data_IF_714875041728
#
_entry.id   IF_714875041728
#
_cell.length_a   1.000
_cell.length_b   1.000
_cell.length_c   1.000
_cell.angle_alpha   90.00
_cell.angle_beta   90.00
_cell.angle_gamma   90.00
#
_symmetry.space_group_name_H-M   'P 1'
#
loop_
_entity.id
_entity.type
_entity.pdbx_description
1 polymer ?
#
# COMPACT_ATOMS: atom_id res chain seq x y z
N UNK A 1 -59.05 22.77 25.90
CA UNK A 1 -60.25 21.49 26.43
C UNK A 1 -58.91 20.50 26.47
N UNK A 2 -58.99 20.10 27.75
CA UNK A 2 -58.11 19.33 28.96
C UNK A 2 -58.08 17.95 27.74
N UNK A 3 -57.13 16.84 28.02
CA UNK A 3 -56.94 15.41 28.45
C UNK A 3 -55.68 14.63 28.82
N UNK A 4 -54.85 15.22 30.11
CA UNK A 4 -53.87 14.34 30.54
C UNK A 4 -54.73 12.69 30.46
N UNK A 5 -53.74 11.67 30.13
CA UNK A 5 -54.11 10.24 31.16
C UNK A 5 -52.61 9.49 30.81
N UNK A 6 -52.23 9.91 32.69
CA UNK A 6 -51.54 9.14 33.00
C UNK A 6 -51.76 7.49 33.56
N UNK A 7 -51.49 6.14 33.25
CA UNK A 7 -51.55 5.06 33.60
C UNK A 7 -50.74 4.30 33.63
N UNK A 8 -49.74 4.08 34.58
CA UNK A 8 -49.44 3.12 35.59
C UNK A 8 -49.56 1.41 36.41
N UNK A 9 -48.91 1.04 36.78
CA UNK A 9 -48.79 -0.55 37.60
C UNK A 9 -48.84 -1.06 36.37
N UNK A 10 -47.81 -2.58 37.00
CA UNK A 10 -47.27 -3.65 38.05
C UNK A 10 -46.59 -4.15 38.01
N UNK A 11 -45.48 -4.40 38.96
CA UNK A 11 -44.80 -5.71 38.66
C UNK A 11 -45.16 -6.59 39.29
N UNK A 12 -44.54 -8.06 38.82
CA UNK A 12 -44.67 -9.60 39.30
C UNK A 12 -43.09 -10.23 39.17
N UNK A 13 -42.84 -10.26 40.11
CA UNK A 13 -41.65 -11.32 40.49
C UNK A 13 -41.78 -13.04 39.90
N UNK A 14 -40.72 -13.63 39.54
CA UNK A 14 -40.43 -14.56 40.52
C UNK A 14 -39.84 -15.75 39.87
N UNK A 15 -38.93 -16.31 39.87
CA UNK A 15 -37.84 -17.55 39.41
C UNK A 15 -38.21 -18.83 39.37
N UNK A 16 -37.87 -19.62 38.24
CA UNK A 16 -37.16 -20.93 38.78
C UNK A 16 -36.37 -21.20 37.98
N UNK A 17 -35.09 -21.94 38.63
CA UNK A 17 -34.04 -22.42 38.43
C UNK A 17 -34.16 -23.77 36.87
N UNK A 18 -32.68 -23.83 36.35
CA UNK A 18 -32.47 -23.94 35.22
C UNK A 18 -31.47 -24.97 35.17
N UNK A 19 -30.81 -25.49 35.89
CA UNK A 19 -29.60 -26.03 36.32
C UNK A 19 -28.77 -26.72 34.44
N UNK A 20 -28.09 -25.86 34.33
CA UNK A 20 -27.13 -25.84 33.01
C UNK A 20 -25.34 -25.59 33.42
N UNK A 21 -25.10 -27.03 33.13
CA UNK A 21 -23.51 -27.28 33.11
C UNK A 21 -22.19 -26.05 32.26
N UNK A 22 -22.11 -25.60 33.63
CA UNK A 22 -20.93 -24.24 32.94
C UNK A 22 -19.52 -25.60 32.67
N UNK A 23 -19.83 -24.94 31.69
CA UNK A 23 -18.34 -25.43 31.06
C UNK A 23 -17.29 -24.61 30.92
N UNK A 24 -16.34 -24.83 31.72
CA UNK A 24 -15.24 -23.69 32.10
C UNK A 24 -14.88 -23.68 30.43
N UNK A 25 -15.02 -22.67 29.10
CA UNK A 25 -14.22 -22.85 28.68
C UNK A 25 -13.16 -22.16 28.69
N UNK A 26 -11.38 -23.20 28.57
CA UNK A 26 -9.87 -22.44 28.93
C UNK A 26 -10.08 -21.30 28.25
N UNK A 27 -10.47 -20.11 28.28
CA UNK A 27 -9.81 -18.92 27.25
C UNK A 27 -8.17 -19.18 28.27
N UNK A 28 -7.55 -19.55 27.67
CA UNK A 28 -6.12 -19.46 28.10
C UNK A 28 -5.78 -17.90 27.30
N UNK A 29 -5.77 -17.02 28.37
CA UNK A 29 -5.53 -15.40 27.97
C UNK A 29 -3.94 -15.27 27.70
N UNK A 30 -3.50 -15.78 26.65
CA UNK A 30 -1.77 -15.91 26.42
C UNK A 30 -1.47 -14.11 26.80
N UNK A 31 -0.68 -13.94 27.83
CA UNK A 31 -0.47 -12.22 28.08
C UNK A 31 0.57 -12.12 27.03
N UNK A 32 0.63 -11.16 26.38
CA UNK A 32 1.73 -10.56 25.66
C UNK A 32 2.60 -10.05 26.22
N UNK A 33 3.87 -10.90 26.08
CA UNK A 33 4.78 -10.23 27.00
C UNK A 33 5.64 -8.76 25.79
N UNK A 34 6.50 -7.65 26.06
CA UNK A 34 6.68 -6.81 25.62
C UNK A 34 8.48 -7.44 25.12
N UNK A 35 8.55 -8.06 25.52
CA UNK A 35 9.74 -9.22 25.06
C UNK A 35 9.93 -9.65 23.84
N UNK A 36 8.35 -10.50 24.00
CA UNK A 36 7.86 -10.80 22.47
C UNK A 36 7.61 -10.11 21.67
N UNK A 37 7.40 -9.01 21.77
CA UNK A 37 7.21 -8.15 20.62
C UNK A 37 8.22 -7.44 20.27
N UNK A 38 9.35 -7.45 21.13
CA UNK A 38 10.58 -6.56 20.69
C UNK A 38 11.39 -7.90 19.87
N UNK A 39 11.28 -9.35 20.04
CA UNK A 39 11.68 -9.96 18.94
C UNK A 39 10.45 -10.16 17.72
N UNK A 40 9.27 -10.17 17.61
CA UNK A 40 9.08 -9.82 16.45
C UNK A 40 9.10 -8.45 15.67
N UNK A 41 9.27 -7.63 16.64
CA UNK A 41 10.11 -6.10 15.78
C UNK A 41 11.15 -6.09 15.26
N UNK A 42 12.21 -7.38 15.33
CA UNK A 42 13.44 -7.52 14.35
C UNK A 42 12.94 -8.21 13.35
N UNK A 43 12.02 -8.94 12.92
CA UNK A 43 11.62 -9.29 11.88
C UNK A 43 10.99 -8.12 10.82
N UNK A 44 11.12 -8.93 8.88
CA UNK A 44 10.65 -8.40 8.25
C UNK A 44 9.15 -8.20 8.15
N UNK A 45 8.80 -7.62 7.35
CA UNK A 45 7.22 -7.74 7.21
C UNK A 45 6.24 -9.15 6.64
N UNK A 46 7.17 -9.39 5.93
CA UNK A 46 7.24 -10.61 5.20
C UNK A 46 7.27 -11.94 6.13
N UNK A 47 8.52 -11.90 7.06
CA UNK A 47 8.87 -12.88 8.18
C UNK A 47 7.07 -12.65 9.04
N UNK A 48 6.83 -11.84 9.73
CA UNK A 48 6.14 -10.98 10.25
C UNK A 48 4.55 -11.66 9.72
N UNK A 49 4.62 -11.75 8.39
CA UNK A 49 3.09 -12.22 8.14
C UNK A 49 3.19 -13.97 8.14
N UNK A 50 4.42 -14.29 7.50
CA UNK A 50 4.03 -15.98 7.64
C UNK A 50 4.09 -16.46 9.64
N UNK A 51 4.78 -15.78 9.63
CA UNK A 51 4.62 -16.15 11.65
C UNK A 51 3.15 -15.92 11.89
N UNK A 52 2.57 -14.70 11.44
CA UNK A 52 1.06 -14.65 11.88
C UNK A 52 0.22 -16.33 10.97
N UNK A 53 0.41 -16.29 9.86
CA UNK A 53 -0.09 -17.58 8.75
C UNK A 53 -0.66 -18.81 9.64
N UNK A 54 0.93 -19.22 10.05
CA UNK A 54 1.43 -20.40 10.88
C UNK A 54 0.44 -20.91 11.96
N UNK A 55 0.88 -19.66 12.70
CA UNK A 55 -0.65 -19.45 13.99
C UNK A 55 -1.88 -19.45 13.89
N UNK A 56 -2.35 -19.00 13.04
CA UNK A 56 -4.26 -18.63 12.01
C UNK A 56 -4.37 -20.37 12.31
N UNK A 57 -5.53 -21.07 13.04
CA UNK A 57 -6.00 -22.41 12.36
C UNK A 57 -7.11 -22.02 11.61
N UNK A 58 -7.81 -20.61 11.76
CA UNK A 58 -8.96 -20.72 11.09
C UNK A 58 -8.31 -20.88 9.55
N UNK A 59 -9.73 -21.26 8.73
CA UNK A 59 -9.12 -21.33 7.65
C UNK A 59 -9.95 -19.99 7.10
N UNK A 60 -10.81 -19.43 7.33
CA UNK A 60 -11.31 -18.19 6.65
C UNK A 60 -10.04 -16.85 6.79
N UNK A 61 -9.87 -16.99 8.03
CA UNK A 61 -8.74 -15.70 8.32
C UNK A 61 -7.40 -16.31 7.91
N UNK A 62 -7.13 -17.38 7.58
CA UNK A 62 -5.69 -17.47 6.85
C UNK A 62 -6.12 -17.02 5.44
N UNK A 63 -7.10 -17.34 4.91
CA UNK A 63 -7.29 -16.85 3.64
C UNK A 63 -7.17 -15.26 3.46
N UNK A 64 -7.80 -15.34 4.31
CA UNK A 64 -8.32 -13.19 4.32
C UNK A 64 -6.90 -12.59 4.66
N UNK A 65 -5.81 -13.21 5.06
CA UNK A 65 -4.74 -12.47 5.63
C UNK A 65 -3.50 -12.93 4.51
N UNK A 66 -3.99 -14.05 3.78
CA UNK A 66 -3.15 -14.51 2.30
C UNK A 66 -3.23 -13.26 1.38
N UNK A 67 -4.89 -12.86 1.55
CA UNK A 67 -5.16 -11.38 0.43
C UNK A 67 -4.44 -10.49 0.70
N UNK A 68 -4.93 -10.28 2.13
CA UNK A 68 -4.00 -8.85 2.62
C UNK A 68 -2.52 -9.02 2.37
N UNK A 69 -2.03 -9.83 2.31
CA UNK A 69 -0.75 -9.82 2.19
C UNK A 69 -0.17 -9.27 0.84
N UNK A 70 -0.92 -10.22 -0.13
CA UNK A 70 -0.34 -9.64 -1.42
C UNK A 70 -0.83 -7.98 -1.81
N UNK A 71 -2.18 -7.75 -1.04
CA UNK A 71 -2.65 -6.69 -1.36
C UNK A 71 -1.98 -5.37 -0.44
N UNK A 72 -1.37 -5.12 0.48
CA UNK A 72 -0.81 -4.28 1.12
C UNK A 72 0.75 -3.69 0.08
N UNK A 73 1.11 -4.75 0.14
CA UNK A 73 2.84 -4.03 -1.26
C UNK A 73 1.98 -3.96 -2.49
N UNK A 74 1.28 -4.26 -3.40
CA UNK A 74 0.46 -3.48 -4.36
C UNK A 74 -0.46 -2.51 -4.21
N UNK A 75 -0.51 -1.87 -2.85
CA UNK A 75 -1.46 -0.31 -2.78
C UNK A 75 -0.36 0.13 -2.78
N UNK A 76 0.88 -0.01 -1.68
CA UNK A 76 1.70 0.59 -1.85
C UNK A 76 2.85 1.16 -2.87
N UNK A 77 2.51 0.00 -3.81
CA UNK A 77 3.34 0.37 -5.09
C UNK A 77 2.56 1.27 -6.02
N UNK A 78 1.12 0.88 -5.86
CA UNK A 78 0.51 2.30 -6.64
C UNK A 78 0.56 4.23 -5.95
N UNK A 79 0.62 3.98 -4.68
CA UNK A 79 0.96 5.01 -4.56
C UNK A 79 2.25 5.88 -4.51
N UNK A 80 3.19 4.78 -4.47
CA UNK A 80 4.41 5.48 -5.27
C UNK A 80 4.97 5.57 -6.81
N UNK A 81 3.64 4.82 -7.37
CA UNK A 81 4.13 5.26 -9.02
C UNK A 81 2.99 6.41 -9.12
N UNK A 82 2.35 6.57 -8.85
CA UNK A 82 1.34 8.07 -9.17
C UNK A 82 1.95 9.38 -8.38
N UNK A 83 2.96 9.18 -7.14
CA UNK A 83 4.17 9.82 -6.55
C UNK A 83 5.03 10.17 -7.73
N UNK A 84 5.72 9.42 -8.33
CA UNK A 84 6.38 9.26 -9.27
C UNK A 84 5.92 9.82 -10.33
N UNK A 85 4.86 9.97 -10.73
CA UNK A 85 4.12 11.07 -12.09
C UNK A 85 3.49 11.92 -12.02
N UNK A 86 3.36 12.11 -10.17
CA UNK A 86 2.92 13.42 -9.89
C UNK A 86 3.93 14.69 -10.30
N UNK A 87 5.61 14.20 -10.00
CA UNK A 87 6.93 14.70 -10.16
C UNK A 87 7.70 14.40 -11.83
N UNK A 88 6.65 13.58 -12.48
CA UNK A 88 7.39 13.18 -13.74
C UNK A 88 6.72 14.38 -14.73
N UNK A 89 7.46 14.97 -15.68
CA UNK A 89 7.44 16.20 -16.57
C UNK A 89 7.66 15.20 -18.39
N UNK A 90 6.37 15.69 -18.80
CA UNK A 90 7.01 15.01 -20.33
C UNK A 90 7.54 16.02 -21.39
N UNK A 91 8.24 15.72 -21.85
CA UNK A 91 8.98 16.90 -22.78
C UNK A 91 8.94 16.57 -24.13
N UNK A 92 8.30 16.88 -25.25
CA UNK A 92 8.24 16.97 -26.77
C UNK A 92 9.03 17.81 -27.43
N UNK A 93 9.34 17.14 -28.95
CA UNK A 93 9.95 18.02 -30.01
C UNK A 93 11.69 18.06 -29.44
N UNK A 94 12.07 17.13 -28.61
CA UNK A 94 13.35 16.39 -28.44
C UNK A 94 14.05 15.60 -29.63
N UNK A 95 15.18 16.95 -30.51
CA UNK A 95 15.37 15.77 -31.06
C UNK A 95 16.24 14.58 -30.91
N UNK A 96 16.15 13.29 -31.82
CA UNK A 96 16.81 12.03 -31.07
C UNK A 96 18.29 11.96 -31.41
N UNK A 97 18.98 10.85 -30.56
CA UNK A 97 20.24 10.72 -30.98
C UNK A 97 20.44 9.85 -31.96
N UNK A 98 21.67 10.12 -32.49
CA UNK A 98 22.03 9.60 -33.76
C UNK A 98 21.66 7.80 -33.34
N UNK A 99 21.16 6.91 -34.41
CA UNK A 99 20.74 5.69 -34.14
C UNK A 99 22.42 4.54 -34.25
N UNK A 100 23.59 5.28 -34.72
CA UNK A 100 24.80 5.03 -34.98
C UNK A 100 25.08 4.21 -33.07
N UNK A 101 24.67 5.65 -32.35
CA UNK A 101 26.02 5.19 -31.11
C UNK A 101 24.93 3.99 -30.07
N UNK A 102 25.91 3.28 -29.50
CA UNK A 102 25.64 2.86 -28.21
C UNK A 102 24.33 3.09 -27.38
N UNK A 103 23.70 2.46 -27.01
CA UNK A 103 22.56 2.14 -25.88
C UNK A 103 23.03 3.63 -24.62
N UNK A 104 24.22 3.14 -24.83
CA UNK A 104 24.90 4.04 -22.83
C UNK A 104 24.95 5.41 -23.79
N UNK A 105 25.42 5.62 -25.41
CA UNK A 105 25.91 7.04 -25.75
C UNK A 105 24.40 8.08 -26.04
N UNK A 106 23.17 7.03 -26.10
CA UNK A 106 21.95 7.54 -26.92
C UNK A 106 21.49 8.21 -25.53
N UNK A 107 21.74 7.80 -24.66
CA UNK A 107 21.35 7.98 -22.98
C UNK A 107 21.99 9.19 -22.39
N UNK A 108 22.84 8.92 -22.67
CA UNK A 108 23.99 10.54 -22.27
C UNK A 108 23.95 11.51 -22.88
N UNK A 109 23.76 11.51 -24.16
CA UNK A 109 22.89 12.65 -25.41
C UNK A 109 21.37 13.11 -24.62
N UNK A 110 20.82 12.17 -24.65
CA UNK A 110 19.41 12.37 -24.05
C UNK A 110 19.66 13.62 -22.72
N UNK A 111 20.60 12.80 -21.48
CA UNK A 111 20.75 13.48 -20.48
C UNK A 111 21.28 15.03 -20.86
N UNK A 112 22.05 14.78 -21.46
CA UNK A 112 22.84 16.63 -21.70
C UNK A 112 21.80 17.19 -22.37
N UNK A 113 20.74 17.10 -23.30
CA UNK A 113 19.85 17.76 -24.09
C UNK A 113 19.12 18.39 -22.85
N UNK A 114 18.59 17.30 -21.57
CA UNK A 114 17.80 17.56 -21.18
C UNK A 114 18.48 18.73 -19.65
N UNK A 115 19.76 18.47 -19.48
CA UNK A 115 20.22 19.73 -18.57
C UNK A 115 20.50 20.77 -19.07
N UNK A 116 20.78 20.73 -20.83
CA UNK A 116 20.51 22.15 -21.24
C UNK A 116 19.15 22.97 -21.24
N UNK A 117 18.38 22.49 -21.36
CA UNK A 117 16.86 22.51 -21.22
C UNK A 117 16.36 23.33 -19.88
N UNK A 118 17.00 22.37 -19.02
CA UNK A 118 17.08 22.84 -17.56
C UNK A 118 17.37 23.98 -16.99
N UNK A 119 18.61 24.06 -17.69
CA UNK A 119 19.54 25.48 -17.41
C UNK A 119 18.83 26.64 -18.44
N UNK A 120 18.35 26.61 -19.59
CA UNK A 120 17.91 27.57 -20.24
C UNK A 120 16.25 27.92 -19.32
N UNK A 121 15.71 27.29 -18.63
CA UNK A 121 14.46 26.99 -17.74
C UNK A 121 14.96 27.88 -16.79
N UNK A 122 16.26 28.12 -16.63
CA UNK A 122 16.79 28.60 -15.35
C UNK A 122 16.03 27.30 -14.04
N UNK A 123 16.20 26.24 -14.11
CA UNK A 123 15.70 25.23 -13.12
C UNK A 123 16.51 24.37 -12.54
N UNK A 124 16.68 25.07 -10.65
CA UNK A 124 17.99 23.95 -9.93
C UNK A 124 17.96 22.53 -9.59
N UNK A 125 17.70 21.92 -10.42
CA UNK A 125 17.13 20.29 -10.22
C UNK A 125 17.71 19.17 -10.91
N UNK A 126 17.85 18.36 -10.34
CA UNK A 126 18.43 16.75 -10.67
C UNK A 126 17.45 15.44 -10.67
N UNK A 127 17.04 15.79 -12.11
CA UNK A 127 16.01 14.54 -12.59
C UNK A 127 16.74 13.17 -11.83
N UNK A 128 15.90 12.18 -11.33
CA UNK A 128 16.07 10.96 -10.91
C UNK A 128 16.12 9.75 -11.59
N UNK A 129 15.07 10.44 -12.72
CA UNK A 129 15.02 9.11 -14.08
C UNK A 129 15.05 10.43 -15.28
N UNK A 130 16.06 9.95 -16.36
CA UNK A 130 15.26 10.42 -17.80
C UNK A 130 15.25 9.43 -19.08
N UNK A 131 14.19 9.59 -19.61
CA UNK A 131 14.29 8.43 -20.36
C UNK A 131 13.42 8.44 -21.82
N UNK A 132 13.32 8.40 -22.61
CA UNK A 132 12.17 8.15 -23.39
C UNK A 132 11.48 7.34 -24.05
N UNK A 133 10.11 7.90 -24.55
CA UNK A 133 8.71 7.09 -24.58
C UNK A 133 8.47 6.41 -25.32
N UNK A 134 8.26 4.86 -25.52
CA UNK A 134 7.74 4.60 -26.62
C UNK A 134 9.17 3.98 -26.93
N UNK A 135 8.69 2.63 -28.42
CA UNK A 135 9.56 2.50 -29.50
C UNK A 135 10.15 3.72 -30.45
N UNK A 136 12.01 3.31 -30.75
CA UNK A 136 12.38 4.35 -31.46
C UNK A 136 11.75 3.76 -33.07
N UNK A 137 11.58 4.98 -33.72
CA UNK A 137 11.19 5.42 -35.10
C UNK A 137 12.16 5.96 -36.00
N UNK A 138 12.76 5.08 -36.85
CA UNK A 138 13.65 5.71 -37.79
C UNK A 138 12.86 7.19 -38.47
N UNK A 139 13.69 8.50 -38.51
CA UNK A 139 13.21 9.54 -39.13
C UNK A 139 12.20 10.23 -38.07
N UNK A 140 11.78 9.70 -37.20
CA UNK A 140 10.66 10.10 -36.41
C UNK A 140 10.77 10.53 -34.80
N UNK A 141 10.59 11.74 -33.93
CA UNK A 141 10.67 11.68 -32.61
C UNK A 141 9.64 11.31 -32.24
N UNK A 142 9.94 10.34 -30.89
CA UNK A 142 9.01 10.06 -30.09
C UNK A 142 8.07 11.37 -29.61
N UNK A 143 6.93 11.15 -29.54
CA UNK A 143 6.09 12.27 -28.72
C UNK A 143 5.88 13.56 -29.47
N UNK A 144 5.83 13.35 -30.92
CA UNK A 144 5.42 14.00 -32.06
C UNK A 144 4.19 13.92 -32.24
#
# INVERSE_FOLDING_TARGET
MARRSQRSTKASVLSADGTGSARPQSTSSLTVTKEMLEEYGKLSATELINAILEQVEQPLARAVLSVLSEKIPAEAAVHVEEEKRARSIVVSGLTEADPSLPPSGRQLDLEAKIRELLDAANVECRPTKVYRMGRPVPDRLRLD
#
